data_IF_111029110737
#
_entry.id   IF_111029110737
#
_cell.length_a   1.000
_cell.length_b   1.000
_cell.length_c   1.000
_cell.angle_alpha   90.00
_cell.angle_beta   90.00
_cell.angle_gamma   90.00
#
_symmetry.space_group_name_H-M   'P 1'
#
loop_
_entity.id
_entity.type
_entity.pdbx_description
1 polymer ?
#
# COMPACT_ATOMS: atom_id res chain seq x y z
N UNK A 1 -6.49 22.25 6.72
CA UNK A 1 -6.15 21.89 5.37
C UNK A 1 -6.32 20.46 5.23
N UNK A 2 -7.21 20.27 4.03
CA UNK A 2 -7.70 19.65 3.58
C UNK A 2 -6.50 18.37 3.13
N UNK A 3 -5.51 18.80 2.48
CA UNK A 3 -4.55 18.45 1.67
C UNK A 3 -3.50 17.65 2.96
N UNK A 4 -3.33 18.46 3.89
CA UNK A 4 -2.38 18.17 5.17
C UNK A 4 -3.38 16.76 5.89
N UNK A 5 -4.81 16.68 6.00
CA UNK A 5 -5.12 15.72 6.91
C UNK A 5 -5.30 14.31 5.54
N UNK A 6 -5.58 14.65 4.37
CA UNK A 6 -5.57 13.46 3.66
C UNK A 6 -4.15 12.96 3.66
N UNK A 7 -2.47 13.63 3.19
CA UNK A 7 -1.68 13.24 3.57
C UNK A 7 -1.42 12.46 5.13
N UNK A 8 -2.06 12.44 6.33
CA UNK A 8 -2.06 11.75 7.17
C UNK A 8 -2.99 10.44 7.47
N UNK A 9 -4.48 10.91 6.70
CA UNK A 9 -5.55 9.77 6.81
C UNK A 9 -4.33 8.33 5.62
N UNK A 10 -4.18 9.05 4.82
CA UNK A 10 -3.17 8.00 4.07
C UNK A 10 -2.20 7.04 4.53
N UNK A 11 -1.92 7.16 5.60
CA UNK A 11 -1.29 6.48 6.52
C UNK A 11 -2.11 5.02 7.00
N UNK A 12 -3.26 5.69 7.61
CA UNK A 12 -4.14 4.83 7.50
C UNK A 12 -4.83 3.42 6.83
N UNK A 13 -4.97 4.03 5.30
CA UNK A 13 -5.58 3.64 4.24
C UNK A 13 -4.00 2.11 4.16
N UNK A 14 -2.84 2.84 3.76
CA UNK A 14 -1.95 2.12 3.89
C UNK A 14 -1.99 1.21 4.62
N UNK A 15 -1.79 1.41 5.89
CA UNK A 15 -1.68 0.26 7.07
C UNK A 15 -3.23 -0.48 7.01
N UNK A 16 -4.23 -0.18 7.06
CA UNK A 16 -5.35 -1.06 6.90
C UNK A 16 -5.19 -2.65 6.73
N UNK A 17 -4.55 -3.19 5.33
CA UNK A 17 -4.35 -4.45 4.61
C UNK A 17 -3.71 -5.39 6.04
N UNK A 18 -2.40 -4.53 6.25
CA UNK A 18 -1.66 -5.32 7.40
C UNK A 18 -2.34 -5.51 9.12
N UNK A 19 -3.08 -4.57 8.88
CA UNK A 19 -4.17 -4.83 10.36
C UNK A 19 -5.26 -6.23 10.28
N UNK A 20 -5.86 -6.00 9.09
CA UNK A 20 -7.26 -6.96 9.07
C UNK A 20 -6.20 -8.39 8.56
N UNK A 21 -5.30 -8.25 7.83
CA UNK A 21 -5.26 -9.57 6.92
C UNK A 21 -3.32 -10.18 7.27
N UNK A 22 -2.53 -9.34 7.72
CA UNK A 22 -1.50 -9.45 8.36
C UNK A 22 -1.24 -10.47 9.92
N UNK A 23 -0.13 -11.62 9.68
CA UNK A 23 0.24 -12.24 10.52
C UNK A 23 1.31 -11.69 11.75
N UNK A 24 1.56 -12.42 12.50
CA UNK A 24 1.66 -10.95 13.86
C UNK A 24 3.60 -10.77 13.74
N UNK A 25 3.88 -11.46 13.20
CA UNK A 25 5.49 -10.73 12.64
C UNK A 25 5.32 -9.72 11.64
N UNK A 26 4.39 -9.56 10.57
CA UNK A 26 4.01 -8.37 9.89
C UNK A 26 3.62 -7.28 10.31
N UNK A 27 2.29 -7.38 11.43
CA UNK A 27 2.04 -6.42 12.25
C UNK A 27 2.90 -6.01 12.90
N UNK A 28 4.03 -6.46 13.85
CA UNK A 28 5.12 -6.08 14.58
C UNK A 28 6.10 -5.50 13.63
N UNK A 29 6.22 -5.93 12.51
CA UNK A 29 7.67 -5.76 11.44
C UNK A 29 7.23 -3.86 10.99
N UNK A 30 5.48 -4.21 10.22
CA UNK A 30 5.80 -3.01 9.65
C UNK A 30 4.80 -1.89 10.55
N UNK A 31 3.53 -2.27 10.91
CA UNK A 31 2.79 -1.49 12.11
C UNK A 31 4.07 -0.92 13.05
N UNK A 32 4.53 -1.16 13.98
CA UNK A 32 5.33 -0.88 15.09
C UNK A 32 6.32 0.15 14.21
N UNK A 33 7.17 0.03 12.67
CA UNK A 33 7.74 1.32 12.60
C UNK A 33 6.88 2.56 12.01
N UNK A 34 5.50 2.43 12.19
CA UNK A 34 4.94 3.66 11.76
C UNK A 34 4.20 4.74 13.41
N UNK A 35 4.49 3.54 14.59
CA UNK A 35 4.70 4.06 15.56
C UNK A 35 5.80 4.62 16.24
N UNK A 36 6.66 4.30 15.92
CA UNK A 36 8.36 4.08 16.47
C UNK A 36 8.69 5.62 16.18
N UNK A 37 8.46 6.35 14.42
CA UNK A 37 8.70 7.15 13.92
C UNK A 37 7.73 7.62 12.75
N UNK A 38 7.41 9.09 12.43
CA UNK A 38 6.75 9.46 11.28
C UNK A 38 6.86 9.12 10.42
N UNK A 39 7.16 7.94 9.50
CA UNK A 39 6.96 7.20 8.46
C UNK A 39 5.47 7.13 8.00
N UNK A 40 5.55 7.39 6.80
CA UNK A 40 4.39 7.14 5.44
C UNK A 40 4.10 6.24 4.72
N UNK A 41 3.59 5.43 4.57
CA UNK A 41 3.16 4.62 3.31
C UNK A 41 1.79 5.27 2.45
N UNK A 42 1.94 4.28 1.12
CA UNK A 42 1.08 4.45 0.34
C UNK A 42 0.15 2.93 -0.05
N UNK A 43 -0.97 3.16 -0.49
CA UNK A 43 -1.98 1.73 -0.80
C UNK A 43 -1.87 2.19 -2.49
N UNK A 44 -0.83 1.35 -2.80
CA UNK A 44 -1.15 0.73 -4.50
C UNK A 44 -1.65 0.55 -5.40
N UNK A 45 -3.31 0.28 -5.31
CA UNK A 45 -4.44 -0.09 -6.34
C UNK A 45 -4.43 0.45 -7.71
N UNK A 46 -4.70 2.16 -7.65
CA UNK A 46 -4.58 2.34 -9.01
C UNK A 46 -4.04 2.22 -10.13
N UNK A 47 -4.16 2.31 -11.40
CA UNK A 47 -3.57 2.44 -12.51
C UNK A 47 -3.67 3.11 -13.94
N UNK A 48 -2.83 3.62 -14.36
CA UNK A 48 -3.44 4.43 -15.18
C UNK A 48 -5.07 4.21 -16.12
N UNK A 49 -5.13 2.71 -16.41
CA UNK A 49 -5.92 2.14 -16.79
C UNK A 49 -7.37 1.36 -16.06
N UNK A 50 -6.96 1.53 -15.03
CA UNK A 50 -7.82 0.89 -14.13
C UNK A 50 -7.79 1.79 -12.89
N UNK A 51 -8.76 2.37 -12.27
CA UNK A 51 -9.55 3.09 -11.09
C UNK A 51 -10.84 2.26 -10.30
N UNK A 52 -11.71 2.66 -11.20
CA UNK A 52 -13.10 2.19 -10.45
C UNK A 52 -13.31 0.92 -10.63
N UNK A 53 -12.61 0.26 -11.90
CA UNK A 53 -12.55 -1.25 -12.42
C UNK A 53 -11.32 -1.61 -11.22
N UNK A 54 -11.33 -1.91 -10.37
CA UNK A 54 -10.36 -2.70 -9.77
C UNK A 54 -10.48 -4.12 -10.27
N UNK A 55 -10.72 -5.01 -10.90
CA UNK A 55 -10.53 -5.93 -11.36
C UNK A 55 -9.73 -6.15 -12.75
N UNK A 56 -9.67 -4.59 -13.26
CA UNK A 56 -9.03 -4.61 -14.73
C UNK A 56 -7.62 -4.53 -14.61
N UNK A 57 -6.87 -3.92 -13.12
CA UNK A 57 -5.50 -3.81 -12.63
C UNK A 57 -4.53 -4.90 -13.79
N UNK A 58 -3.57 -4.44 -14.12
CA UNK A 58 -2.79 -5.42 -14.75
C UNK A 58 -1.33 -5.77 -14.08
N UNK A 59 -1.11 -4.76 -13.13
CA UNK A 59 0.40 -5.15 -12.79
C UNK A 59 0.47 -6.52 -12.17
N UNK A 60 1.55 -7.20 -12.04
CA UNK A 60 1.56 -8.71 -12.44
C UNK A 60 2.49 -9.11 -10.85
N UNK A 61 2.22 -10.00 -10.71
CA UNK A 61 3.38 -10.38 -8.99
C UNK A 61 3.42 -11.90 -9.80
N UNK A 62 4.85 -12.40 -10.14
CA UNK A 62 5.21 -13.71 -10.39
C UNK A 62 6.14 -14.40 -9.27
N UNK A 63 5.44 -15.34 -8.83
CA UNK A 63 6.06 -15.89 -7.92
C UNK A 63 7.74 -16.73 -8.55
N UNK A 64 9.15 -16.56 -8.09
CA UNK A 64 10.18 -17.03 -8.56
C UNK A 64 11.32 -17.01 -6.94
N UNK A 65 10.88 -18.61 -6.66
CA UNK A 65 10.86 -19.07 -5.21
C UNK A 65 10.70 -18.93 -4.28
N UNK A 66 11.20 -18.20 -3.02
CA UNK A 66 10.86 -17.42 -2.17
C UNK A 66 10.22 -15.85 -2.08
N UNK A 67 10.48 -15.99 -3.43
CA UNK A 67 10.12 -14.22 -3.46
C UNK A 67 9.12 -14.12 -4.75
N UNK A 68 8.70 -12.73 -5.09
CA UNK A 68 8.02 -12.41 -5.95
C UNK A 68 8.31 -11.24 -6.87
N UNK A 69 8.13 -11.26 -8.17
CA UNK A 69 8.65 -10.31 -8.88
C UNK A 69 7.43 -9.34 -9.47
N UNK A 70 7.28 -8.38 -9.32
CA UNK A 70 6.16 -6.99 -9.08
C UNK A 70 7.03 -6.08 -10.52
N UNK A 71 5.64 -6.71 -11.56
CA UNK A 71 6.18 -5.72 -12.48
C UNK A 71 4.61 -5.12 -13.20
N UNK A 72 4.42 -3.40 -13.42
CA UNK A 72 3.28 -2.81 -13.70
C UNK A 72 3.07 -1.12 -13.40
N UNK A 73 2.51 -0.72 -13.35
CA UNK A 73 2.62 0.72 -13.22
C UNK A 73 1.30 1.04 -12.63
N UNK A 74 1.76 2.08 -11.27
CA UNK A 74 0.56 2.85 -10.35
C UNK A 74 0.40 4.26 -10.65
N UNK A 75 -0.53 4.49 -10.14
CA UNK A 75 -0.78 5.78 -10.53
C UNK A 75 -1.89 6.87 -9.75
N UNK A 76 -1.63 7.79 -9.16
CA UNK A 76 -2.25 8.17 -8.51
C UNK A 76 -1.98 8.25 -6.67
N UNK A 77 -1.00 7.41 -6.39
CA UNK A 77 -0.68 7.44 -4.84
C UNK A 77 0.06 8.28 -3.85
N UNK A 78 -1.49 8.71 -2.76
CA UNK A 78 -0.92 9.53 -2.26
C UNK A 78 0.18 9.10 -1.33
N UNK A 79 0.97 9.68 -0.76
CA UNK A 79 2.37 9.78 -0.08
C UNK A 79 3.42 8.40 -1.17
N UNK A 80 2.77 8.58 -2.22
CA UNK A 80 3.99 7.52 -3.17
C UNK A 80 4.55 8.55 -3.70
#
# INVERSE_FOLDING_TARGET
CTGIQTALEANSLGMAPVIVAGNDEQKKRFLGRLIEEPLMCGYCVTEPGAGSDVAGIKTKAEKKGDEYIVNGQKMWITNG
#
